data_IF_622814130008
#
_entry.id   IF_622814130008
#
_cell.length_a   1.000
_cell.length_b   1.000
_cell.length_c   1.000
_cell.angle_alpha   90.00
_cell.angle_beta   90.00
_cell.angle_gamma   90.00
#
_symmetry.space_group_name_H-M   'P 1'
#
loop_
_entity.id
_entity.type
_entity.pdbx_description
1 polymer ?
#
# COMPACT_ATOMS: atom_id res chain seq x y z
N UNK A 1 -4.33 4.00 -8.65
CA UNK A 1 -4.62 4.12 -7.36
C UNK A 1 -3.72 4.75 -6.17
N UNK A 2 -4.40 5.31 -4.77
CA UNK A 2 -3.89 5.64 -3.84
C UNK A 2 -3.77 5.19 -2.26
N UNK A 3 -2.24 4.42 -1.75
CA UNK A 3 -2.22 3.91 -1.08
C UNK A 3 -2.98 4.96 0.14
N UNK A 4 -3.19 4.29 1.48
CA UNK A 4 -3.96 4.66 2.37
C UNK A 4 -3.65 3.93 3.62
N UNK A 5 -3.25 4.53 4.97
CA UNK A 5 -2.84 3.91 5.94
C UNK A 5 -2.75 4.87 7.24
N UNK A 6 -3.02 4.35 8.31
CA UNK A 6 -2.93 4.93 9.73
C UNK A 6 -2.26 5.01 11.10
N UNK A 7 -1.63 5.96 11.07
CA UNK A 7 -0.57 6.16 12.20
C UNK A 7 -0.74 5.49 12.90
N UNK A 8 -0.47 4.35 13.72
CA UNK A 8 -0.75 4.07 15.21
C UNK A 8 -0.11 4.54 16.25
N UNK A 9 0.28 5.55 16.09
CA UNK A 9 0.79 6.13 17.43
C UNK A 9 0.15 7.38 17.64
N UNK A 10 -0.51 7.72 16.42
CA UNK A 10 -0.94 9.14 16.86
C UNK A 10 -2.43 9.67 16.09
N UNK A 11 -3.09 7.93 15.72
CA UNK A 11 -4.40 7.57 15.32
C UNK A 11 -4.76 8.85 14.06
N UNK A 12 -3.76 9.43 12.93
CA UNK A 12 -4.34 9.74 11.97
C UNK A 12 -3.87 9.35 10.90
N UNK A 13 -4.76 9.56 10.53
CA UNK A 13 -4.74 8.57 8.57
C UNK A 13 -4.01 9.22 7.46
N UNK A 14 -2.73 8.64 6.80
CA UNK A 14 -2.02 9.31 6.12
C UNK A 14 -1.99 8.74 4.62
N UNK A 15 -1.88 9.20 3.72
CA UNK A 15 -1.57 8.91 2.26
C UNK A 15 0.23 8.23 2.18
N UNK A 16 0.23 7.40 1.85
CA UNK A 16 1.53 6.43 1.07
C UNK A 16 2.93 7.89 0.37
N UNK A 17 2.49 8.87 -0.23
CA UNK A 17 2.91 9.95 -1.61
C UNK A 17 3.02 10.74 0.26
N UNK A 18 2.52 10.95 0.87
CA UNK A 18 2.88 11.91 1.93
C UNK A 18 3.92 11.43 2.85
N UNK A 19 4.45 10.07 3.19
CA UNK A 19 5.13 9.25 3.71
C UNK A 19 6.50 9.26 3.19
N UNK A 20 6.33 8.98 1.88
CA UNK A 20 7.55 9.44 0.61
C UNK A 20 8.13 10.73 0.95
N UNK A 21 7.14 11.34 0.84
CA UNK A 21 7.64 12.81 0.46
C UNK A 21 8.45 13.30 2.21
N UNK A 22 8.25 12.62 2.79
CA UNK A 22 8.56 13.03 4.49
C UNK A 22 9.70 11.98 4.83
N UNK A 23 10.01 11.27 4.04
CA UNK A 23 11.27 10.06 4.24
C UNK A 23 11.23 9.44 5.16
N UNK A 24 9.97 8.78 5.09
CA UNK A 24 9.40 7.21 5.94
C UNK A 24 8.84 8.16 6.86
N UNK A 25 8.60 9.38 7.52
CA UNK A 25 8.36 9.25 8.65
C UNK A 25 6.58 9.90 8.66
N UNK A 26 5.93 10.07 9.80
CA UNK A 26 4.90 10.05 9.82
C UNK A 26 4.69 11.90 9.53
N UNK A 27 3.56 11.85 8.60
CA UNK A 27 3.06 13.23 8.22
C UNK A 27 2.72 14.06 9.38
N UNK A 28 2.57 13.63 10.46
CA UNK A 28 1.74 14.29 11.32
C UNK A 28 2.21 14.39 12.57
N UNK A 29 3.32 13.55 13.37
CA UNK A 29 3.72 13.65 14.20
C UNK A 29 5.20 13.82 14.48
N UNK A 30 5.53 13.74 13.11
CA UNK A 30 7.45 13.91 12.41
C UNK A 30 7.95 12.90 13.32
N UNK A 31 7.59 11.46 14.10
CA UNK A 31 8.09 10.49 13.96
C UNK A 31 8.62 9.80 12.76
N UNK A 32 9.42 8.72 12.62
CA UNK A 32 9.88 7.53 11.52
C UNK A 32 8.84 6.35 12.09
N UNK A 33 8.31 6.18 10.52
CA UNK A 33 7.03 4.66 10.76
C UNK A 33 8.59 3.33 11.07
N UNK A 34 9.53 3.52 10.51
CA UNK A 34 10.45 2.87 11.24
C UNK A 34 11.73 3.32 11.06
N UNK A 35 12.96 3.55 12.46
CA UNK A 35 14.36 4.28 11.90
C UNK A 35 15.37 3.31 11.53
N UNK A 36 15.17 1.86 11.31
CA UNK A 36 16.63 1.33 10.90
C UNK A 36 16.56 1.41 9.30
N UNK A 37 15.05 1.32 8.99
CA UNK A 37 14.51 0.94 7.58
C UNK A 37 14.11 1.64 6.81
N UNK A 38 14.33 3.33 7.37
CA UNK A 38 13.30 4.42 6.10
C UNK A 38 13.45 4.60 4.72
N UNK A 39 14.44 4.14 4.01
CA UNK A 39 14.96 3.94 3.02
C UNK A 39 14.14 2.48 2.34
N UNK A 40 13.78 1.75 2.94
CA UNK A 40 13.28 0.55 2.27
C UNK A 40 11.81 0.53 2.67
N UNK A 41 11.56 1.20 3.23
CA UNK A 41 9.84 1.55 3.69
C UNK A 41 9.34 2.67 2.89
N UNK A 42 10.33 3.59 2.04
CA UNK A 42 9.52 4.81 1.27
C UNK A 42 9.80 3.83 -0.31
N UNK A 43 10.86 3.15 -0.12
CA UNK A 43 11.09 2.01 -1.82
C UNK A 43 10.00 1.62 -1.79
N UNK A 44 9.82 0.56 -0.75
CA UNK A 44 8.76 -0.17 -0.66
C UNK A 44 7.22 -0.36 -1.26
N UNK A 45 6.95 1.21 -0.58
CA UNK A 45 5.39 2.14 -0.90
C UNK A 45 5.48 2.66 -2.19
N UNK A 46 6.59 3.46 -2.54
CA UNK A 46 6.92 3.82 -3.75
C UNK A 46 6.47 2.96 -5.14
N UNK A 47 6.99 1.58 -5.03
CA UNK A 47 6.42 0.64 -6.06
C UNK A 47 5.53 -0.04 -5.58
N UNK A 48 4.71 0.19 -4.26
CA UNK A 48 3.46 -0.73 -4.21
C UNK A 48 2.56 0.28 -4.83
N UNK A 49 2.56 1.58 -4.51
CA UNK A 49 1.85 2.65 -5.38
C UNK A 49 1.62 2.25 -7.44
N UNK A 50 3.14 2.38 -7.58
CA UNK A 50 3.29 2.43 -9.31
C UNK A 50 2.37 1.06 -9.93
N UNK A 51 3.10 -0.07 -8.79
CA UNK A 51 3.06 -1.51 -8.99
C UNK A 51 1.25 -1.29 -9.44
N UNK A 52 0.85 -0.80 -8.43
CA UNK A 52 -0.96 -0.87 -8.59
C UNK A 52 -1.60 0.34 -9.17
N UNK A 53 -1.13 0.78 -9.38
CA UNK A 53 -1.98 1.95 -10.81
C UNK A 53 -1.22 0.89 -12.34
N UNK A 54 -0.66 0.94 -12.24
CA UNK A 54 -0.28 -0.08 -13.43
C UNK A 54 -1.32 -1.55 -13.79
N UNK A 55 -1.52 -2.36 -12.57
CA UNK A 55 -2.41 -3.58 -12.46
C UNK A 55 -3.74 -3.11 -12.45
N UNK A 56 -3.92 -1.42 -11.93
CA UNK A 56 -5.81 -1.03 -12.19
C UNK A 56 -5.91 -0.77 -13.29
N UNK A 57 -4.87 0.20 -14.04
CA UNK A 57 -5.15 0.59 -15.41
C UNK A 57 -4.68 -0.83 -16.79
N UNK A 58 -4.32 -1.72 -16.45
CA UNK A 58 -4.73 -2.65 -17.28
C UNK A 58 -5.63 -3.58 -17.46
N UNK A 59 -6.01 -3.80 -15.82
CA UNK A 59 -7.46 -3.95 -15.96
C UNK A 59 -8.72 -3.32 -16.21
N UNK A 60 -8.54 -2.22 -15.84
CA UNK A 60 -9.75 -1.21 -17.00
C UNK A 60 -9.74 -1.17 -18.77
N UNK A 61 -8.78 -1.31 -18.86
CA UNK A 61 -8.22 -1.63 -20.18
C UNK A 61 -9.15 -3.29 -20.89
N UNK A 62 -9.09 -4.01 -20.08
CA UNK A 62 -9.28 -5.54 -19.95
C UNK A 62 -10.63 -5.26 -20.24
N UNK A 63 -11.39 -4.89 -19.02
CA UNK A 63 -12.91 -4.50 -19.24
C UNK A 63 -13.40 -3.31 -19.82
N UNK A 64 -12.76 -2.23 -20.63
CA UNK A 64 -12.93 -2.10 -21.62
C UNK A 64 -13.16 -2.62 -22.68
N UNK A 65 -12.33 -3.84 -23.16
CA UNK A 65 -12.38 -4.50 -24.34
C UNK A 65 -13.43 -5.91 -24.24
N UNK A 66 -14.55 -6.22 -23.35
CA UNK A 66 -15.44 -7.20 -23.26
C UNK A 66 -14.69 -8.37 -23.76
N UNK A 67 -13.42 -9.33 -22.78
CA UNK A 67 -12.97 -10.47 -23.60
C UNK A 67 -13.90 -11.58 -23.42
N UNK A 68 -13.56 -12.44 -23.99
CA UNK A 68 -14.51 -13.62 -23.81
C UNK A 68 -14.30 -14.77 -22.42
N UNK A 69 -13.48 -13.88 -21.32
CA UNK A 69 -13.35 -14.59 -20.49
C UNK A 69 -13.47 -13.95 -19.28
N UNK A 70 -13.18 -14.86 -17.80
CA UNK A 70 -13.44 -14.01 -16.85
C UNK A 70 -11.89 -14.22 -16.22
N UNK A 71 -11.43 -13.24 -14.85
CA UNK A 71 -10.51 -13.41 -14.45
C UNK A 71 -11.29 -13.95 -12.58
N UNK A 72 -10.11 -14.75 -12.30
CA UNK A 72 -10.19 -15.21 -10.70
C UNK A 72 -10.17 -13.81 -9.81
N UNK A 73 -11.07 -12.85 -9.15
CA UNK A 73 -10.77 -12.36 -8.29
C UNK A 73 -9.74 -12.72 -7.43
N UNK A 74 -9.57 -13.85 -6.37
CA UNK A 74 -9.10 -14.33 -5.64
C UNK A 74 -7.64 -14.69 -6.12
N UNK A 75 -7.28 -15.25 -7.58
CA UNK A 75 -6.19 -14.79 -7.62
C UNK A 75 -5.44 -13.77 -7.81
N UNK A 76 -6.28 -12.43 -8.21
CA UNK A 76 -5.37 -11.49 -8.23
C UNK A 76 -5.27 -10.94 -6.82
N UNK A 77 -6.78 -10.69 -5.65
CA UNK A 77 -6.71 -10.15 -4.42
C UNK A 77 -6.24 -10.34 -3.60
N UNK A 78 -6.23 -12.41 -3.12
CA UNK A 78 -6.26 -13.05 -2.26
C UNK A 78 -4.55 -12.88 -1.43
N UNK A 79 -3.47 -12.69 -2.08
CA UNK A 79 -2.13 -12.50 -1.55
C UNK A 79 -1.99 -11.34 -1.69
N UNK A 80 -2.50 -10.22 -2.07
CA UNK A 80 -2.26 -8.89 -1.71
C UNK A 80 -2.95 -8.75 -0.40
N UNK A 81 -4.29 -9.41 -0.08
CA UNK A 81 -5.57 -9.25 1.03
C UNK A 81 -4.20 -10.11 2.47
N UNK A 82 -3.29 -11.26 1.93
CA UNK A 82 -2.96 -12.07 2.65
C UNK A 82 -1.67 -10.92 3.23
N UNK A 83 -0.84 -10.23 2.48
CA UNK A 83 0.11 -9.21 2.90
C UNK A 83 -0.15 -7.92 3.62
N UNK A 84 -1.31 -7.41 3.43
CA UNK A 84 -2.08 -6.57 4.65
C UNK A 84 -2.20 -7.10 5.97
N UNK A 85 -2.92 -8.46 5.79
CA UNK A 85 -3.58 -9.13 7.04
C UNK A 85 -2.27 -9.19 8.12
N UNK A 86 -0.72 -9.68 7.47
CA UNK A 86 0.37 -9.39 7.67
C UNK A 86 1.05 -8.03 8.62
N UNK A 87 0.62 -7.15 7.70
CA UNK A 87 1.16 -5.38 8.34
C UNK A 87 0.03 -5.58 9.72
N UNK A 88 -0.96 -5.56 9.25
CA UNK A 88 -1.66 -6.10 10.72
C UNK A 88 -1.28 -6.05 11.89
N UNK A 89 -1.01 -7.69 11.88
CA UNK A 89 -0.82 -8.96 13.12
C UNK A 89 -0.16 -8.19 13.30
N UNK A 90 1.40 -8.35 12.78
CA UNK A 90 2.78 -7.82 13.39
C UNK A 90 3.29 -6.93 13.89
N UNK A 91 2.02 -5.90 14.08
CA UNK A 91 2.33 -4.72 15.10
C UNK A 91 1.38 -4.92 15.84
N UNK A 92 0.46 -5.73 15.97
CA UNK A 92 -1.07 -5.88 16.86
C UNK A 92 -0.45 -6.74 18.52
N UNK A 93 0.44 -7.10 18.77
CA UNK A 93 1.13 -7.25 20.24
C UNK A 93 1.24 -6.57 21.59
N UNK A 94 0.39 -6.72 22.09
CA UNK A 94 -0.05 -5.85 23.87
C UNK A 94 1.13 -5.36 24.31
#
# INVERSE_FOLDING_TARGET
MKIKGTCRRCGREFLAEQVIRNGGRCPWDGKPFQADYAVVLVDALTDAEAAGNTLENALEKLADIEPEFVLDEGSVLDEIRGHLERLERVHGGA
#
